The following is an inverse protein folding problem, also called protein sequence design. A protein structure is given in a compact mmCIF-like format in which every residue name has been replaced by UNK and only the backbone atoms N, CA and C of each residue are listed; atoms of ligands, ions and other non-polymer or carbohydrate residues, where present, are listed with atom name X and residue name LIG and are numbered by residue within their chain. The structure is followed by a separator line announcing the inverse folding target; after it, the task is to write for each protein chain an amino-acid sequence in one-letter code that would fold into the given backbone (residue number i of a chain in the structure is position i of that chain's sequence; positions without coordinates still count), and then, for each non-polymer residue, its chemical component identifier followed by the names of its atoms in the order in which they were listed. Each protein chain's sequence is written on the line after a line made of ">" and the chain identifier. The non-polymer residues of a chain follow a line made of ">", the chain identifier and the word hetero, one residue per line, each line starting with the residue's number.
data_IF_969240810502
#
_entry.id   IF_969240810502
#
_cell.length_a   1.000
_cell.length_b   1.000
_cell.length_c   1.000
_cell.angle_alpha   90.00
_cell.angle_beta   90.00
_cell.angle_gamma   90.00
#
_symmetry.space_group_name_H-M   'P 1'
#
loop_
_entity.id
_entity.type
_entity.pdbx_description
1 polymer ?
#
# COMPACT_ATOMS: atom_id res chain seq x y z
N UNK A 1 5.26 9.44 12.86
CA UNK A 1 5.86 7.73 12.18
C UNK A 1 6.68 6.95 12.76
N UNK A 2 7.22 6.31 12.74
CA UNK A 2 8.09 4.96 12.91
C UNK A 2 9.07 4.40 11.94
N UNK A 3 10.25 4.22 11.68
CA UNK A 3 11.14 4.30 10.98
C UNK A 3 12.02 3.27 11.22
N UNK A 4 12.42 1.68 10.57
CA UNK A 4 13.22 1.09 10.99
C UNK A 4 14.10 0.52 10.11
N UNK A 5 14.97 -0.37 10.59
CA UNK A 5 16.14 -0.77 9.88
C UNK A 5 15.75 -0.70 8.25
N UNK A 6 14.86 -1.55 8.10
CA UNK A 6 14.17 -1.61 6.78
C UNK A 6 13.95 -0.68 5.88
N UNK A 7 13.78 0.65 5.99
CA UNK A 7 13.16 1.64 5.28
C UNK A 7 14.89 1.99 4.77
N UNK A 8 15.78 1.61 4.60
CA UNK A 8 17.03 1.42 3.84
C UNK A 8 17.31 2.87 2.96
N UNK A 9 16.70 3.97 3.39
CA UNK A 9 16.88 5.03 2.78
C UNK A 9 17.10 6.59 4.13
N UNK A 10 17.50 7.48 3.37
CA UNK A 10 17.82 8.55 3.77
C UNK A 10 16.61 9.19 4.62
N UNK A 11 16.13 9.49 6.01
CA UNK A 11 15.22 9.73 6.72
C UNK A 11 14.55 11.43 6.42
N UNK A 12 13.18 11.26 6.23
CA UNK A 12 12.67 12.79 5.69
C UNK A 12 13.23 13.49 6.46
N UNK A 13 13.52 15.13 5.93
CA UNK A 13 13.86 16.13 6.84
C UNK A 13 12.83 17.00 6.87
N UNK A 14 13.05 18.10 7.26
CA UNK A 14 12.11 19.28 7.71
C UNK A 14 11.46 19.50 9.03
N UNK A 15 10.65 20.47 9.34
CA UNK A 15 9.91 20.81 10.31
C UNK A 15 9.51 19.31 11.54
N UNK A 16 9.70 19.77 12.49
CA UNK A 16 9.60 18.65 13.45
C UNK A 16 10.77 18.03 14.36
N UNK A 17 10.32 17.36 15.12
CA UNK A 17 11.18 16.07 16.49
C UNK A 17 11.44 14.98 15.75
N UNK A 18 12.34 14.75 15.96
CA UNK A 18 13.01 12.86 15.83
C UNK A 18 13.53 12.48 17.03
N UNK A 19 13.55 11.33 17.40
CA UNK A 19 14.30 10.71 18.53
C UNK A 19 14.37 9.81 18.29
N UNK A 20 15.51 9.47 18.45
CA UNK A 20 16.42 8.11 17.98
C UNK A 20 16.00 6.85 19.36
N UNK A 21 15.86 5.62 18.77
CA UNK A 21 15.45 4.35 19.85
C UNK A 21 16.32 3.73 20.09
N UNK A 22 16.89 3.10 20.76
CA UNK A 22 17.92 1.86 20.70
C UNK A 22 16.63 0.57 20.91
N UNK A 23 17.69 -0.85 20.78
CA UNK A 23 17.17 -1.61 20.76
C UNK A 23 16.07 -2.22 21.62
N UNK A 24 16.05 -1.55 22.92
CA UNK A 24 15.77 -2.12 24.18
C UNK A 24 14.35 -0.90 24.25
N UNK A 25 14.29 -0.19 22.96
CA UNK A 25 13.28 1.47 23.10
C UNK A 25 13.31 2.17 24.06
N UNK A 26 15.17 2.36 24.38
CA UNK A 26 15.46 3.55 25.39
C UNK A 26 15.51 4.84 24.08
N UNK A 27 15.56 5.96 24.44
CA UNK A 27 15.69 7.42 23.87
C UNK A 27 17.56 7.75 24.06
N UNK A 28 18.44 7.64 22.59
CA UNK A 28 19.45 7.49 22.66
C UNK A 28 19.90 9.60 22.20
N UNK A 29 18.95 10.09 21.34
CA UNK A 29 18.86 11.08 21.15
C UNK A 29 17.43 11.71 20.58
N UNK A 30 17.49 12.90 20.73
CA UNK A 30 16.07 13.62 20.34
C UNK A 30 16.85 15.06 19.57
N UNK A 31 15.95 15.25 18.27
CA UNK A 31 16.46 16.58 17.59
C UNK A 31 16.01 16.19 16.53
N UNK A 32 16.59 17.61 15.32
CA UNK A 32 15.60 17.46 14.12
C UNK A 32 16.10 16.41 13.10
N UNK A 33 14.39 16.44 12.26
CA UNK A 33 14.46 14.98 11.68
C UNK A 33 15.40 15.16 10.20
N UNK A 34 16.45 13.84 10.17
CA UNK A 34 16.97 13.58 9.17
C UNK A 34 18.07 12.78 8.95
N UNK A 35 18.94 12.07 8.63
CA UNK A 35 20.19 11.17 8.72
C UNK A 35 19.85 9.65 8.37
N UNK A 36 19.81 8.39 9.04
CA UNK A 36 19.61 7.77 9.05
C UNK A 36 19.18 6.89 10.26
N UNK A 37 18.53 5.19 9.69
CA UNK A 37 17.79 4.76 10.95
C UNK A 37 19.25 3.67 11.83
N UNK A 38 19.80 4.09 12.72
CA UNK A 38 20.73 3.14 13.23
C UNK A 38 20.40 1.16 13.36
N UNK A 39 21.46 1.32 13.15
CA UNK A 39 21.62 -0.86 12.91
C UNK A 39 20.63 -0.96 14.46
N UNK A 40 19.91 -2.10 14.16
CA UNK A 40 18.99 -2.87 15.61
C UNK A 40 18.23 -1.55 16.64
N UNK A 41 17.97 -0.12 15.91
CA UNK A 41 17.63 0.51 16.53
C UNK A 41 15.94 1.07 15.92
N UNK A 42 15.24 2.30 16.00
CA UNK A 42 14.44 2.67 15.21
C UNK A 42 14.37 4.45 15.62
N UNK A 43 13.53 5.42 14.73
CA UNK A 43 13.74 6.18 14.56
C UNK A 43 12.07 7.34 14.77
N UNK A 44 11.24 7.64 15.67
CA UNK A 44 10.44 8.40 16.03
C UNK A 44 10.56 9.70 15.12
N UNK A 45 9.83 10.25 14.16
CA UNK A 45 9.21 11.80 13.44
C UNK A 45 8.22 11.79 13.79
N UNK A 46 8.26 13.45 14.68
CA UNK A 46 6.85 14.06 14.83
C UNK A 46 6.69 15.45 14.29
N UNK A 47 5.57 15.63 13.60
CA UNK A 47 5.33 17.21 12.96
C UNK A 47 4.36 17.99 14.31
N UNK A 48 4.21 19.13 13.82
CA UNK A 48 2.95 19.37 15.12
C UNK A 48 2.63 18.80 16.19
N UNK A 49 1.36 18.77 16.65
CA UNK A 49 1.36 18.29 18.07
C UNK A 49 2.32 17.03 18.68
N UNK A 50 2.38 16.02 17.06
CA UNK A 50 3.64 14.92 18.09
C UNK A 50 4.87 15.37 17.89
N UNK A 51 5.12 16.73 17.35
CA UNK A 51 7.05 17.04 17.56
C UNK A 51 7.15 17.82 18.84
N UNK A 52 5.75 18.17 19.30
CA UNK A 52 5.38 18.91 20.62
C UNK A 52 5.44 17.89 21.78
N UNK A 53 5.11 16.64 21.70
CA UNK A 53 4.61 15.59 22.34
C UNK A 53 6.31 14.62 22.48
N UNK A 54 7.04 14.70 21.33
CA UNK A 54 8.00 14.22 21.28
C UNK A 54 9.05 14.93 21.90
N UNK A 55 9.12 16.33 21.96
CA UNK A 55 10.20 17.12 22.80
C UNK A 55 10.07 17.08 23.86
N UNK A 56 8.96 17.12 24.65
CA UNK A 56 8.56 17.02 26.02
C UNK A 56 8.86 15.96 26.59
N UNK A 57 8.52 14.43 25.79
CA UNK A 57 8.33 13.15 26.38
C UNK A 57 9.69 12.53 26.65
N UNK A 58 10.53 12.71 25.67
CA UNK A 58 11.71 11.88 24.80
C UNK A 58 12.74 12.52 25.33
N UNK A 59 13.26 12.08 26.95
CA UNK A 59 14.27 12.34 27.43
C UNK A 59 15.31 11.40 27.20
N UNK A 60 16.68 11.63 27.06
CA UNK A 60 17.53 10.44 27.09
C UNK A 60 17.75 10.00 27.98
N UNK A 61 17.48 8.48 27.43
CA UNK A 61 17.97 7.24 28.67
C UNK A 61 16.30 7.03 28.75
N UNK A 62 15.49 8.05 28.83
CA UNK A 62 14.06 6.98 29.11
C UNK A 62 13.10 6.46 27.77
N UNK A 63 12.58 5.36 28.39
CA UNK A 63 11.43 4.39 27.46
C UNK A 63 10.51 5.00 27.17
N UNK A 64 10.44 4.48 25.36
CA UNK A 64 9.35 4.96 25.04
C UNK A 64 9.06 3.38 24.81
N UNK A 65 7.39 2.97 24.96
CA UNK A 65 7.00 1.72 24.27
C UNK A 65 6.29 2.43 22.99
N UNK A 66 6.62 1.22 21.99
CA UNK A 66 5.83 1.41 20.65
C UNK A 66 5.36 -0.20 20.70
N UNK A 67 3.82 0.08 20.51
CA UNK A 67 2.65 -0.93 20.01
C UNK A 67 2.01 -0.43 19.25
N UNK A 68 2.24 -1.84 18.02
CA UNK A 68 1.90 -1.81 16.64
C UNK A 68 0.71 -2.98 16.62
N UNK A 69 -0.62 -2.73 16.49
CA UNK A 69 -1.68 -3.49 16.39
C UNK A 69 -2.49 -3.64 14.79
N UNK A 70 -2.79 -4.31 13.84
CA UNK A 70 -4.09 -4.69 12.83
C UNK A 70 -5.05 -4.35 13.77
N UNK A 71 -5.92 -3.53 13.09
CA UNK A 71 -7.49 -3.95 13.57
C UNK A 71 -8.32 -4.17 12.44
N UNK A 72 -9.41 -4.89 11.84
CA UNK A 72 -10.63 -4.76 11.03
C UNK A 72 -10.93 -3.51 11.05
N UNK A 73 -12.41 -3.41 10.14
CA UNK A 73 -12.72 -2.52 10.13
C UNK A 73 -14.04 -2.42 11.57
N UNK A 74 -13.80 -3.28 12.08
CA UNK A 74 -14.92 -3.36 13.44
C UNK A 74 -13.86 -2.78 15.14
N UNK A 75 -13.16 -3.19 14.35
CA UNK A 75 -11.83 -2.74 15.54
C UNK A 75 -11.65 -3.85 16.07
N UNK A 76 -11.77 -5.06 15.82
CA UNK A 76 -11.08 -6.31 16.72
C UNK A 76 -9.73 -6.41 15.81
N UNK A 77 -8.85 -6.78 16.75
CA UNK A 77 -7.33 -6.97 16.28
C UNK A 77 -7.27 -8.45 15.53
N UNK A 78 -6.42 -8.09 14.47
CA UNK A 78 -6.01 -8.93 13.26
C UNK A 78 -4.71 -9.45 14.03
N UNK A 79 -4.92 -10.66 14.58
CA UNK A 79 -3.73 -11.22 14.89
C UNK A 79 -2.98 -11.93 13.51
N UNK A 80 -1.45 -11.55 13.25
CA UNK A 80 -0.76 -11.88 12.24
C UNK A 80 0.04 -13.17 12.82
N UNK A 81 0.59 -13.82 12.11
CA UNK A 81 1.45 -15.09 12.27
C UNK A 81 2.64 -15.17 11.43
N UNK A 82 4.07 -15.09 11.65
CA UNK A 82 4.95 -15.26 10.71
C UNK A 82 5.16 -15.82 9.36
N UNK A 83 4.10 -16.61 8.95
CA UNK A 83 4.09 -16.73 7.36
C UNK A 83 2.84 -15.65 7.19
N UNK A 84 2.24 -14.97 7.35
CA UNK A 84 0.71 -13.93 6.61
C UNK A 84 1.96 -12.42 6.15
N UNK A 85 1.70 -12.13 5.14
CA UNK A 85 1.45 -11.11 4.50
C UNK A 85 0.71 -9.92 4.43
N UNK A 86 0.72 -8.42 4.67
CA UNK A 86 -0.23 -7.39 4.30
C UNK A 86 -0.15 -7.14 3.17
N UNK A 87 -0.85 -6.34 2.30
CA UNK A 87 -0.62 -5.41 1.29
C UNK A 87 -1.55 -4.45 1.00
N UNK A 88 -1.14 -3.14 1.25
CA UNK A 88 -2.22 -2.06 0.27
C UNK A 88 -2.99 -2.16 -0.61
N UNK A 89 -4.37 -2.45 -0.57
CA UNK A 89 -5.09 -2.52 -1.86
C UNK A 89 -6.30 -1.28 -1.77
N UNK A 90 -6.92 -0.56 -2.89
CA UNK A 90 -7.92 0.21 -2.92
C UNK A 90 -8.81 0.06 -4.15
N UNK A 91 -9.85 0.90 -4.23
CA UNK A 91 -11.15 0.22 -3.36
C UNK A 91 -11.18 -1.26 -3.58
N UNK A 92 -12.70 -1.46 -2.92
CA UNK A 92 -12.98 -2.88 -3.33
C UNK A 92 -14.07 -3.09 -4.52
N UNK A 93 -13.58 -4.29 -5.38
CA UNK A 93 -14.30 -4.53 -6.66
C UNK A 93 -15.47 -5.19 -6.62
N UNK A 94 -15.40 -6.36 -5.71
CA UNK A 94 -16.27 -7.18 -5.43
C UNK A 94 -16.60 -8.06 -3.98
N UNK A 95 -17.51 -7.70 -3.51
CA UNK A 95 -18.11 -8.05 -2.03
C UNK A 95 -18.96 -9.41 -2.10
N UNK A 96 -18.94 -10.39 -1.34
CA UNK A 96 -20.07 -11.02 -1.70
C UNK A 96 -20.43 -11.48 -2.84
N UNK A 97 -20.02 -11.36 -4.07
CA UNK A 97 -20.03 -12.19 -5.57
C UNK A 97 -20.77 -10.77 -6.11
N UNK A 98 -20.81 -9.61 -5.73
CA UNK A 98 -21.43 -8.81 -5.92
C UNK A 98 -20.40 -7.41 -6.01
N UNK A 99 -20.89 -6.15 -6.98
CA UNK A 99 -19.81 -5.46 -7.32
C UNK A 99 -20.07 -4.25 -6.17
N UNK A 100 -19.05 -4.12 -5.35
CA UNK A 100 -19.26 -3.11 -4.04
C UNK A 100 -17.94 -2.26 -4.62
N UNK A 101 -17.78 -1.48 -5.12
CA UNK A 101 -17.08 -0.04 -5.22
C UNK A 101 -17.58 1.05 -4.25
N UNK A 102 -16.70 1.39 -3.28
CA UNK A 102 -17.00 2.77 -3.03
C UNK A 102 -15.96 3.28 -2.67
N UNK A 103 -14.91 4.30 -3.93
CA UNK A 103 -14.03 4.56 -3.96
C UNK A 103 -14.02 5.71 -3.07
N UNK A 104 -15.08 6.58 -2.57
CA UNK A 104 -15.03 7.47 -2.02
C UNK A 104 -14.87 7.23 -0.53
N UNK A 105 -15.13 6.20 0.13
CA UNK A 105 -15.28 5.40 1.41
C UNK A 105 -13.74 5.30 2.11
N UNK A 106 -13.84 4.80 0.70
CA UNK A 106 -12.08 3.79 0.41
C UNK A 106 -11.04 4.89 0.36
N UNK A 107 -11.52 6.40 0.17
CA UNK A 107 -10.58 7.17 0.55
C UNK A 107 -9.76 6.83 -0.86
N UNK A 108 -9.91 7.03 -1.92
CA UNK A 108 -8.92 6.75 -3.45
C UNK A 108 -9.96 7.61 -4.42
N UNK A 109 -10.78 8.16 -4.11
CA UNK A 109 -11.62 9.03 -4.73
C UNK A 109 -11.87 10.35 -3.92
N UNK A 110 -11.82 11.14 -3.55
CA UNK A 110 -12.14 12.88 -3.52
C UNK A 110 -13.10 13.28 -3.84
N UNK A 111 -14.38 13.33 -3.50
CA UNK A 111 -16.02 13.60 -3.54
C UNK A 111 -15.60 15.30 -3.81
N UNK A 112 -14.68 16.00 -3.38
CA UNK A 112 -14.90 17.47 -3.44
C UNK A 112 -13.74 17.78 -4.73
N UNK A 113 -13.19 16.71 -5.24
CA UNK A 113 -11.85 17.26 -6.34
C UNK A 113 -11.99 15.77 -7.21
N UNK A 114 -13.11 15.97 -8.00
CA UNK A 114 -13.21 14.65 -8.72
C UNK A 114 -12.12 14.74 -10.12
N UNK A 115 -11.56 15.40 -10.25
CA UNK A 115 -10.65 15.59 -11.73
C UNK A 115 -9.55 14.35 -11.89
N UNK A 116 -8.83 14.17 -10.48
CA UNK A 116 -8.05 12.62 -10.30
C UNK A 116 -9.00 12.03 -10.36
N UNK A 117 -9.95 11.75 -9.42
CA UNK A 117 -11.15 10.66 -8.97
C UNK A 117 -11.04 10.20 -10.45
N UNK A 118 -12.13 11.02 -11.58
CA UNK A 118 -12.40 10.71 -12.68
C UNK A 118 -11.66 10.02 -13.50
N UNK A 119 -10.64 10.41 -13.78
CA UNK A 119 -9.40 10.33 -14.79
C UNK A 119 -8.74 8.56 -13.96
N UNK A 120 -8.78 8.63 -12.97
CA UNK A 120 -8.58 7.57 -12.49
C UNK A 120 -9.02 6.24 -12.16
N UNK A 121 -10.95 6.23 -11.99
CA UNK A 121 -11.87 5.03 -12.04
C UNK A 121 -12.54 5.38 -13.40
N UNK A 122 -12.83 6.38 -14.05
CA UNK A 122 -13.83 6.51 -14.88
C UNK A 122 -13.22 6.58 -16.15
N UNK A 123 -12.18 6.52 -16.43
CA UNK A 123 -11.20 6.09 -17.91
C UNK A 123 -10.58 4.83 -18.12
N UNK A 124 -10.59 4.68 -18.63
CA UNK A 124 -9.75 2.89 -19.03
C UNK A 124 -8.12 3.27 -18.48
N UNK A 125 -7.91 2.34 -17.71
CA UNK A 125 -6.42 2.09 -17.78
C UNK A 125 -5.98 0.81 -17.12
N UNK A 126 -4.58 0.80 -17.43
CA UNK A 126 -3.81 -1.06 -16.75
C UNK A 126 -4.29 -1.04 -15.12
N UNK A 127 -4.72 -2.23 -14.88
CA UNK A 127 -4.97 -2.29 -13.49
C UNK A 127 -4.98 -3.72 -13.34
N UNK A 128 -3.86 -3.91 -12.27
CA UNK A 128 -3.41 -5.27 -11.45
C UNK A 128 -4.92 -5.21 -10.22
N UNK A 129 -5.20 -6.30 -10.38
CA UNK A 129 -6.39 -7.29 -9.22
C UNK A 129 -6.18 -7.79 -8.61
N UNK A 130 -6.57 -8.37 -7.00
CA UNK A 130 -6.54 -9.58 -6.66
C UNK A 130 -7.72 -9.95 -6.36
N UNK A 131 -7.53 -11.50 -5.76
CA UNK A 131 -9.52 -11.61 -5.39
C UNK A 131 -9.78 -12.65 -4.79
N UNK A 132 -10.14 -13.37 -4.24
CA UNK A 132 -10.35 -14.97 -3.92
C UNK A 132 -11.56 -15.24 -4.22
N UNK A 133 -11.74 -16.55 -4.72
CA UNK A 133 -12.93 -17.50 -5.28
C UNK A 133 -13.83 -18.09 -3.53
N UNK A 134 -14.97 -18.98 -4.20
CA UNK A 134 -15.61 -19.42 -2.88
C UNK A 134 -14.89 -20.32 -2.52
N UNK A 135 -14.09 -21.07 -2.99
CA UNK A 135 -12.77 -21.86 -2.12
C UNK A 135 -12.05 -21.34 -1.66
N UNK A 136 -11.61 -20.07 -1.33
CA UNK A 136 -10.34 -19.56 -0.91
C UNK A 136 -8.85 -19.40 -1.65
N UNK A 137 -9.43 -19.66 -2.80
CA UNK A 137 -8.02 -19.95 -3.65
C UNK A 137 -7.83 -18.56 -4.16
N UNK A 138 -6.67 -17.98 -4.38
CA UNK A 138 -6.00 -16.64 -4.90
C UNK A 138 -5.86 -16.73 -6.44
N UNK A 139 -7.01 -15.38 -6.79
CA UNK A 139 -7.04 -14.81 -8.32
C UNK A 139 -5.90 -13.57 -8.25
N UNK A 140 -5.18 -14.02 -9.01
CA UNK A 140 -4.18 -12.04 -10.00
C UNK A 140 -4.59 -12.15 -10.92
N UNK A 141 -5.24 -10.90 -11.59
CA UNK A 141 -5.19 -10.97 -12.54
C UNK A 141 -4.43 -9.48 -13.01
N UNK A 142 -4.25 -9.17 -14.05
CA UNK A 142 -3.71 -7.66 -14.79
C UNK A 142 -4.53 -7.87 -15.92
N UNK A 143 -4.21 -6.44 -16.17
CA UNK A 143 -5.07 -5.68 -17.65
C UNK A 143 -4.33 -4.83 -17.99
N UNK A 144 -3.46 -5.08 -19.61
CA UNK A 144 -3.02 -4.28 -20.46
C UNK A 144 -3.87 -2.83 -20.74
N UNK A 145 -3.34 -1.92 -20.44
CA UNK A 145 -3.93 -0.68 -21.04
C UNK A 145 -2.85 1.02 -21.99
N UNK A 146 -3.84 1.75 -22.13
CA UNK A 146 -3.43 2.77 -22.58
C UNK A 146 -2.36 2.50 -24.16
N UNK A 147 -3.03 1.38 -24.71
CA UNK A 147 -1.94 0.65 -26.28
C UNK A 147 -3.29 1.01 -27.02
N UNK A 148 -4.04 1.74 -27.80
CA UNK A 148 -4.92 1.78 -29.05
C UNK A 148 -4.50 0.91 -29.46
N UNK A 149 -5.92 0.10 -29.92
CA UNK A 149 -6.34 -0.67 -30.71
C UNK A 149 -5.46 -1.96 -30.38
N UNK A 150 -4.66 -1.92 -29.13
CA UNK A 150 -4.43 -3.63 -28.78
C UNK A 150 -5.42 -3.52 -27.35
N UNK A 151 -5.12 -2.86 -26.24
CA UNK A 151 -5.57 -2.68 -24.94
C UNK A 151 -5.76 -1.37 -24.59
N UNK A 152 -6.95 -1.44 -24.45
CA UNK A 152 -7.15 0.27 -24.03
C UNK A 152 -7.42 0.50 -22.63
N UNK A 153 -6.88 -1.31 -21.58
CA UNK A 153 -7.77 -1.03 -20.14
C UNK A 153 -8.96 -0.86 -19.62
N UNK A 154 -9.13 -1.27 -18.09
CA UNK A 154 -10.50 -0.57 -17.80
C UNK A 154 -10.43 0.14 -16.85
N UNK A 155 -11.73 0.80 -17.06
CA UNK A 155 -12.69 1.33 -15.69
C UNK A 155 -12.55 0.28 -14.37
N UNK A 156 -12.91 1.11 -13.29
CA UNK A 156 -12.58 0.04 -11.99
C UNK A 156 -14.33 -0.22 -12.08
N UNK A 157 -15.37 0.10 -13.01
CA UNK A 157 -16.60 -0.94 -12.90
C UNK A 157 -16.12 -1.98 -14.05
N UNK A 158 -15.56 -2.04 -15.03
CA UNK A 158 -15.05 -2.77 -15.80
C UNK A 158 -14.28 -4.03 -15.33
N UNK A 159 -13.08 -3.31 -14.53
CA UNK A 159 -12.54 -4.50 -13.28
C UNK A 159 -13.26 -4.86 -12.87
N UNK A 160 -14.26 -4.35 -11.85
CA UNK A 160 -14.86 -5.47 -11.15
C UNK A 160 -16.19 -6.45 -11.84
N UNK A 161 -16.55 -6.15 -12.78
CA UNK A 161 -17.27 -6.76 -13.84
C UNK A 161 -16.21 -8.11 -14.52
N UNK A 162 -15.03 -7.72 -14.33
CA UNK A 162 -14.06 -8.66 -15.00
C UNK A 162 -13.76 -9.77 -13.57
N UNK A 163 -13.73 -9.14 -13.06
CA UNK A 163 -13.24 -10.09 -11.47
C UNK A 163 -14.24 -11.57 -11.34
N UNK A 164 -15.94 -11.07 -11.69
CA UNK A 164 -16.59 -12.19 -11.12
C UNK A 164 -16.48 -13.39 -12.14
N UNK A 165 -16.30 -13.55 -13.67
CA UNK A 165 -16.52 -14.61 -14.56
C UNK A 165 -15.24 -15.08 -13.67
N UNK A 166 -14.42 -14.86 -13.68
CA UNK A 166 -12.90 -15.48 -12.86
C UNK A 166 -13.11 -16.44 -11.80
N UNK A 167 -14.60 -16.01 -10.98
CA UNK A 167 -15.05 -17.05 -9.75
C UNK A 167 -15.03 -15.71 -8.70
N UNK A 168 -14.12 -14.66 -8.56
CA UNK A 168 -14.11 -14.42 -7.73
C UNK A 168 -14.78 -13.58 -6.86
N UNK A 169 -15.41 -13.96 -5.78
CA UNK A 169 -15.90 -13.25 -4.64
C UNK A 169 -15.81 -12.60 -3.56
N UNK A 170 -14.74 -12.20 -3.42
CA UNK A 170 -13.93 -11.14 -2.98
C UNK A 170 -12.75 -10.67 -4.18
N UNK A 171 -13.06 -9.11 -4.25
CA UNK A 171 -11.94 -8.25 -5.22
C UNK A 171 -11.44 -7.66 -4.65
N UNK A 172 -10.36 -6.99 -4.91
CA UNK A 172 -9.62 -5.54 -4.23
C UNK A 172 -9.05 -5.02 -5.75
N UNK A 173 -8.53 -3.85 -5.99
CA UNK A 173 -7.89 -2.90 -6.96
C UNK A 173 -6.42 -2.62 -6.36
N UNK A 174 -5.52 -3.43 -7.19
CA UNK A 174 -3.89 -3.12 -6.77
C UNK A 174 -3.39 -2.12 -7.12
N UNK A 175 -2.33 -1.65 -7.59
CA UNK A 175 -1.52 -0.99 -8.31
C UNK A 175 -1.95 -0.96 -9.73
N UNK A 176 -2.42 0.08 -10.25
CA UNK A 176 -2.14 0.27 -12.13
C UNK A 176 -1.46 1.03 -12.36
N UNK A 177 -1.71 1.12 -13.97
CA UNK A 177 -1.04 2.58 -14.78
C UNK A 177 0.20 1.63 -15.06
N UNK A 178 1.10 2.77 -15.31
CA UNK A 178 2.57 1.92 -15.50
C UNK A 178 3.42 1.06 -14.31
N UNK A 179 2.23 0.50 -13.75
CA UNK A 179 2.63 0.03 -12.38
C UNK A 179 2.28 -1.50 -12.73
N UNK A 180 1.48 -1.85 -13.47
CA UNK A 180 0.52 -2.90 -14.25
C UNK A 180 1.75 -4.07 -14.32
N UNK A 181 2.37 -4.85 -13.93
CA UNK A 181 2.96 -5.75 -14.47
C UNK A 181 2.54 -7.47 -13.68
N UNK A 182 2.55 -8.03 -14.53
CA UNK A 182 2.74 -9.33 -14.54
C UNK A 182 3.76 -10.11 -14.93
N UNK A 183 4.33 -10.96 -14.10
CA UNK A 183 5.50 -11.82 -14.63
C UNK A 183 5.34 -13.68 -14.44
N UNK A 184 5.31 -14.40 -15.09
CA UNK A 184 5.53 -15.95 -14.57
C UNK A 184 6.48 -16.35 -15.23
N UNK A 185 7.07 -17.21 -14.18
CA UNK A 185 8.68 -17.69 -14.60
C UNK A 185 9.74 -16.87 -14.82
N UNK A 186 9.32 -15.33 -14.29
CA UNK A 186 10.50 -14.88 -14.19
C UNK A 186 10.48 -13.90 -15.81
N UNK A 187 9.59 -13.86 -16.33
CA UNK A 187 9.07 -13.39 -18.02
C UNK A 187 7.77 -12.78 -17.55
N UNK A 188 8.05 -11.14 -18.53
CA UNK A 188 6.77 -10.65 -18.36
C UNK A 188 5.71 -11.46 -19.17
N UNK A 189 4.24 -11.17 -18.51
CA UNK A 189 3.38 -12.33 -19.36
C UNK A 189 2.26 -10.62 -20.05
N UNK A 190 2.50 -9.70 -19.74
CA UNK A 190 1.68 -8.37 -20.37
C UNK A 190 2.81 -7.71 -20.75
N UNK A 191 2.09 -6.65 -21.36
CA UNK A 191 2.89 -5.47 -22.14
C UNK A 191 2.59 -4.23 -21.19
N UNK A 192 3.87 -3.51 -20.52
CA UNK A 192 3.56 -2.24 -19.44
C UNK A 192 3.54 -0.96 -20.22
N UNK A 193 2.95 -0.53 -19.63
CA UNK A 193 1.87 0.96 -20.49
C UNK A 193 2.89 2.14 -20.52
N UNK A 194 4.11 2.49 -19.65
CA UNK A 194 5.22 3.46 -19.44
C UNK A 194 6.33 3.06 -20.69
N UNK A 195 6.12 4.51 -21.73
CA UNK A 195 7.11 4.58 -22.71
C UNK A 195 8.57 4.10 -22.32
N UNK A 196 9.09 4.16 -21.30
CA UNK A 196 9.84 3.75 -20.94
C UNK A 196 10.09 2.27 -19.98
N UNK A 197 9.33 1.67 -20.57
CA UNK A 197 9.40 0.09 -20.17
C UNK A 197 8.87 -0.14 -18.77
N UNK A 198 9.09 -1.28 -18.20
CA UNK A 198 8.44 -1.81 -17.37
C UNK A 198 8.93 -0.45 -15.38
N UNK A 199 7.96 -0.14 -14.53
CA UNK A 199 8.26 0.44 -13.97
C UNK A 199 8.86 -0.33 -12.75
N UNK A 200 9.66 0.93 -11.96
CA UNK A 200 9.78 0.43 -10.65
C UNK A 200 8.35 0.60 -9.44
N UNK A 201 8.61 -0.41 -9.11
CA UNK A 201 7.17 -0.07 -7.81
C UNK A 201 7.82 -0.20 -6.11
N UNK A 202 6.69 -0.23 -5.20
CA UNK A 202 7.58 -0.27 -4.36
C UNK A 202 7.26 -1.79 -3.41
N UNK A 203 6.54 -2.45 -3.85
CA UNK A 203 6.46 -3.51 -3.59
C UNK A 203 5.57 -4.88 -4.48
N UNK A 204 5.79 -5.97 -4.22
CA UNK A 204 5.07 -7.00 -5.36
C UNK A 204 4.53 -7.86 -4.52
N UNK A 205 3.67 -8.82 -5.32
CA UNK A 205 2.37 -9.37 -4.60
C UNK A 205 3.13 -10.95 -5.54
N UNK A 206 4.28 -11.64 -4.51
CA UNK A 206 4.48 -12.82 -5.03
C UNK A 206 3.77 -14.37 -4.44
N UNK A 207 4.09 -15.54 -5.65
CA UNK A 207 3.73 -16.56 -5.41
C UNK A 207 5.05 -17.30 -5.21
N UNK A 208 5.46 -17.99 -4.24
CA UNK A 208 6.33 -18.92 -4.05
C UNK A 208 6.49 -20.04 -4.07
N UNK A 209 7.45 -20.69 -4.94
CA UNK A 209 7.36 -22.31 -4.64
C UNK A 209 7.14 -23.04 -3.22
#
# INVERSE_FOLDING_TARGET
>A
MKFTPRFRAALPTGPGTQVVLDADGRVVSTGPRGGTVPAGGAVLQGIGAASVWLTAHARRGERIAVEEAVRDTAGRRVRLDADDSIVSAAPTLVKDGRIAIDAAAEGTLDPEHLSFGYAWSNVRQPRTMAGLDKRGRLILATVDGRQPGVSEGFTLEEAARSMRPLGAVQALNLDGGGSTAMAVNGRLANVTSDATGERAVGDTVQVVP
#
